data_IF_722111745792
#
_entry.id   IF_722111745792
#
_cell.length_a   1.000
_cell.length_b   1.000
_cell.length_c   1.000
_cell.angle_alpha   90.00
_cell.angle_beta   90.00
_cell.angle_gamma   90.00
#
_symmetry.space_group_name_H-M   'P 1'
#
loop_
_entity.id
_entity.type
_entity.pdbx_description
1 polymer ?
#
# COMPACT_ATOMS: atom_id res chain seq x y z
N UNK A 1 6.29 -46.32 72.91
CA UNK A 1 6.31 -46.26 71.59
C UNK A 1 5.09 -46.42 70.97
N UNK A 2 4.58 -45.56 70.00
CA UNK A 2 3.33 -45.40 69.57
C UNK A 2 3.07 -46.53 68.74
N UNK A 3 1.78 -47.18 68.43
CA UNK A 3 1.59 -48.84 67.72
C UNK A 3 1.52 -48.19 66.32
N UNK A 4 1.41 -47.23 65.97
CA UNK A 4 1.40 -46.69 64.89
C UNK A 4 2.55 -45.85 64.22
N UNK A 5 2.45 -45.41 63.09
CA UNK A 5 3.50 -44.83 62.16
C UNK A 5 2.98 -42.78 62.45
N UNK A 6 4.46 -42.03 62.62
CA UNK A 6 3.34 -40.72 62.48
C UNK A 6 2.74 -40.21 61.68
N UNK A 7 2.90 -40.24 60.63
CA UNK A 7 2.19 -39.52 59.28
C UNK A 7 1.18 -40.34 58.68
N UNK A 8 1.35 -41.54 58.19
CA UNK A 8 -0.33 -42.37 57.39
C UNK A 8 -0.76 -43.32 58.85
N UNK A 9 -0.50 -43.12 60.18
CA UNK A 9 -1.23 -43.61 61.32
C UNK A 9 -0.80 -45.23 60.64
N UNK A 10 -0.05 -46.02 60.06
CA UNK A 10 -0.11 -47.12 59.57
C UNK A 10 0.39 -48.38 60.84
N UNK A 11 -0.29 -49.51 61.35
CA UNK A 11 0.35 -50.06 62.45
C UNK A 11 1.76 -50.35 62.49
N UNK A 12 1.91 -50.86 63.82
CA UNK A 12 3.61 -51.59 63.70
C UNK A 12 2.87 -52.77 64.54
N UNK A 13 3.82 -53.84 63.96
CA UNK A 13 3.42 -54.87 64.83
C UNK A 13 4.33 -54.66 66.28
N UNK A 14 3.45 -55.34 66.75
CA UNK A 14 3.61 -55.32 68.18
C UNK A 14 5.40 -56.09 68.81
N UNK A 15 5.94 -55.27 69.70
CA UNK A 15 7.55 -55.92 69.89
C UNK A 15 7.29 -57.46 70.32
N UNK A 16 8.63 -58.50 70.75
CA UNK A 16 8.96 -59.83 70.96
C UNK A 16 7.54 -60.53 69.77
N UNK A 17 8.07 -60.26 68.51
CA UNK A 17 7.19 -61.30 67.30
C UNK A 17 8.54 -62.04 66.64
N UNK A 18 9.38 -62.25 67.04
CA UNK A 18 10.52 -63.18 66.56
C UNK A 18 11.55 -62.01 65.88
N UNK A 19 11.64 -61.06 66.38
CA UNK A 19 12.51 -60.01 65.53
C UNK A 19 11.63 -59.88 63.97
N UNK A 20 10.82 -59.97 64.08
CA UNK A 20 10.18 -59.60 62.65
C UNK A 20 9.86 -57.78 62.77
N UNK A 21 9.13 -57.46 63.26
CA UNK A 21 8.63 -56.48 64.02
C UNK A 21 9.92 -55.77 63.85
N UNK A 22 10.98 -55.38 63.99
CA UNK A 22 11.89 -54.95 63.45
C UNK A 22 12.00 -54.37 61.79
N UNK A 23 12.52 -55.44 61.42
CA UNK A 23 12.50 -54.77 59.45
C UNK A 23 11.53 -55.08 59.19
N UNK A 24 10.02 -55.04 59.39
CA UNK A 24 9.11 -54.95 59.25
C UNK A 24 7.95 -53.17 59.69
N UNK A 25 8.50 -53.25 61.05
CA UNK A 25 8.19 -51.78 61.32
C UNK A 25 9.09 -50.47 60.20
N UNK A 26 10.26 -50.81 60.48
CA UNK A 26 11.34 -50.53 60.14
C UNK A 26 10.94 -49.81 58.28
N UNK A 27 10.48 -51.35 57.69
CA UNK A 27 10.19 -50.82 56.33
C UNK A 27 8.77 -50.19 56.72
N UNK A 28 7.80 -49.81 57.24
CA UNK A 28 6.68 -49.19 57.69
C UNK A 28 6.82 -47.91 57.90
N UNK A 29 7.67 -47.60 58.68
CA UNK A 29 8.60 -46.37 58.71
C UNK A 29 9.02 -45.64 57.88
N UNK A 30 9.81 -46.22 56.53
CA UNK A 30 10.07 -45.67 55.51
C UNK A 30 8.94 -45.57 55.06
N UNK A 31 7.89 -46.38 54.44
CA UNK A 31 6.81 -46.04 53.73
C UNK A 31 6.33 -44.92 54.46
N UNK A 32 5.79 -44.48 55.58
CA UNK A 32 5.33 -43.58 56.09
C UNK A 32 6.06 -42.17 55.85
N UNK A 33 7.02 -42.22 55.64
CA UNK A 33 7.70 -40.74 55.17
C UNK A 33 7.73 -40.66 53.66
N UNK A 34 7.56 -41.48 52.47
CA UNK A 34 7.63 -41.53 51.28
C UNK A 34 6.84 -41.61 50.59
N UNK A 35 5.57 -42.23 50.99
CA UNK A 35 4.47 -42.52 50.50
C UNK A 35 3.54 -40.98 50.52
N UNK A 36 2.90 -40.60 49.15
CA UNK A 36 2.03 -39.63 49.05
C UNK A 36 3.51 -38.42 50.04
N UNK A 37 4.17 -38.00 49.64
CA UNK A 37 5.25 -37.08 50.03
C UNK A 37 4.81 -36.00 50.10
N UNK A 38 4.50 -34.84 51.39
CA UNK A 38 4.26 -33.45 51.20
C UNK A 38 5.44 -33.23 52.58
N UNK A 39 6.10 -31.92 52.14
CA UNK A 39 7.17 -31.80 52.95
C UNK A 39 6.87 -30.13 53.07
N UNK A 40 6.91 -29.80 54.25
CA UNK A 40 6.52 -28.21 54.73
C UNK A 40 7.01 -27.41 54.45
N UNK A 41 8.46 -27.80 53.98
CA UNK A 41 9.82 -26.96 53.13
C UNK A 41 10.60 -27.70 52.58
N UNK A 42 11.18 -27.19 51.31
CA UNK A 42 12.47 -27.56 50.71
C UNK A 42 13.28 -27.06 50.73
N UNK A 43 13.36 -25.39 51.11
CA UNK A 43 14.46 -24.72 51.40
C UNK A 43 15.20 -23.97 52.32
N UNK A 44 15.17 -24.87 53.66
CA UNK A 44 15.45 -24.65 54.72
C UNK A 44 16.81 -25.46 54.76
N UNK A 45 17.29 -25.09 55.20
CA UNK A 45 19.20 -25.40 55.71
C UNK A 45 19.04 -25.61 57.26
N UNK A 46 18.44 -25.68 58.41
CA UNK A 46 18.32 -25.20 59.43
C UNK A 46 16.70 -26.32 59.99
N UNK A 47 16.65 -27.45 60.82
CA UNK A 47 15.72 -27.40 61.56
C UNK A 47 14.91 -26.51 62.03
N UNK A 48 13.30 -26.43 62.13
CA UNK A 48 12.57 -25.68 62.35
C UNK A 48 12.51 -25.79 63.98
N UNK A 49 12.69 -25.01 65.24
CA UNK A 49 12.30 -25.37 66.59
C UNK A 49 10.98 -25.20 66.55
N UNK A 50 10.12 -25.32 65.80
CA UNK A 50 8.43 -25.39 65.88
C UNK A 50 7.92 -26.33 64.77
N UNK A 51 8.96 -27.98 64.16
CA UNK A 51 8.64 -29.11 64.56
C UNK A 51 7.73 -30.10 65.03
N UNK A 52 6.52 -30.58 64.50
CA UNK A 52 6.01 -30.82 65.08
C UNK A 52 5.62 -32.83 64.45
N UNK A 53 5.47 -33.80 65.44
CA UNK A 53 5.80 -35.17 65.08
C UNK A 53 4.95 -35.37 63.28
N UNK A 54 5.88 -35.99 62.46
CA UNK A 54 5.23 -36.58 61.25
C UNK A 54 6.04 -35.03 60.40
N UNK A 55 6.43 -34.18 60.71
CA UNK A 55 6.83 -33.10 59.75
C UNK A 55 7.92 -33.50 59.20
N UNK A 56 7.70 -33.06 57.68
CA UNK A 56 8.76 -33.48 56.87
C UNK A 56 9.19 -32.50 56.05
N UNK A 57 10.61 -32.38 55.53
CA UNK A 57 11.65 -31.25 54.71
C UNK A 57 12.25 -31.87 54.04
N UNK A 58 12.55 -30.97 53.39
CA UNK A 58 13.70 -31.35 52.07
C UNK A 58 15.07 -30.42 52.51
N UNK A 59 16.08 -31.21 53.22
CA UNK A 59 17.26 -30.21 53.62
C UNK A 59 17.80 -29.62 52.60
N UNK A 60 17.69 -28.68 52.56
CA UNK A 60 18.44 -27.67 51.57
C UNK A 60 20.14 -27.45 51.33
N UNK A 61 20.94 -27.20 50.64
CA UNK A 61 22.32 -27.95 50.39
C UNK A 61 22.89 -26.70 51.68
N UNK A 62 24.16 -27.59 52.32
CA UNK A 62 24.44 -27.00 53.81
C UNK A 62 23.58 -27.03 54.50
N UNK A 63 23.35 -28.27 54.69
CA UNK A 63 22.66 -28.38 56.29
C UNK A 63 23.38 -28.17 57.45
N UNK A 64 22.79 -27.59 58.20
CA UNK A 64 23.24 -27.11 60.16
C UNK A 64 22.20 -27.58 60.91
N UNK A 65 23.02 -27.42 62.17
CA UNK A 65 22.59 -28.32 63.31
C UNK A 65 22.35 -30.02 63.04
N UNK A 66 21.21 -30.03 63.52
CA UNK A 66 20.37 -31.30 63.15
C UNK A 66 20.46 -32.07 61.52
N UNK A 67 20.64 -30.93 61.16
CA UNK A 67 20.68 -31.57 59.48
C UNK A 67 21.74 -31.49 58.72
N UNK A 68 22.84 -31.52 59.41
CA UNK A 68 24.63 -31.19 59.03
C UNK A 68 24.76 -32.38 58.40
N UNK A 69 24.79 -32.46 57.30
CA UNK A 69 25.66 -33.95 55.77
C UNK A 69 24.08 -34.51 55.56
N UNK A 70 23.29 -33.83 55.65
CA UNK A 70 22.15 -34.87 55.28
C UNK A 70 21.46 -33.58 53.96
N UNK A 71 22.32 -33.04 53.35
CA UNK A 71 21.59 -31.90 52.16
C UNK A 71 20.85 -33.28 51.05
N UNK A 72 19.63 -32.59 50.91
CA UNK A 72 18.84 -33.27 49.94
C UNK A 72 18.08 -34.18 50.27
N UNK A 73 18.34 -34.65 51.57
CA UNK A 73 17.77 -35.72 52.14
C UNK A 73 16.43 -35.28 53.06
N UNK A 74 15.17 -36.47 52.83
CA UNK A 74 13.98 -35.91 53.72
C UNK A 74 14.09 -36.20 55.17
N UNK A 75 14.40 -35.29 56.11
CA UNK A 75 14.12 -34.87 57.09
C UNK A 75 12.65 -35.22 57.24
N UNK A 76 12.98 -36.27 58.79
CA UNK A 76 11.29 -36.72 59.24
C UNK A 76 11.58 -36.30 60.61
N UNK A 77 10.35 -35.05 61.15
CA UNK A 77 10.31 -35.41 63.09
C UNK A 77 9.95 -36.41 63.88
N UNK A 78 10.58 -37.15 64.03
CA UNK A 78 9.72 -38.82 64.64
C UNK A 78 10.65 -38.46 65.87
N UNK A 79 9.64 -39.06 67.16
CA UNK A 79 10.11 -39.26 68.45
C UNK A 79 11.07 -38.33 68.92
N UNK A 80 10.75 -36.94 68.75
CA UNK A 80 11.86 -35.88 69.41
C UNK A 80 13.30 -35.77 68.79
N UNK A 81 13.51 -36.71 67.54
CA UNK A 81 14.58 -36.94 66.52
C UNK A 81 14.48 -36.40 65.32
N UNK A 82 15.54 -35.83 64.54
CA UNK A 82 15.48 -36.11 63.12
C UNK A 82 15.40 -37.41 62.21
N UNK A 83 14.95 -37.64 61.58
CA UNK A 83 15.03 -39.28 60.64
C UNK A 83 15.39 -38.69 59.47
N UNK A 84 16.26 -39.34 58.77
CA UNK A 84 16.71 -39.09 57.03
C UNK A 84 16.22 -40.15 56.59
N UNK A 85 15.77 -40.07 55.61
CA UNK A 85 15.49 -40.79 54.19
C UNK A 85 15.82 -40.39 53.10
N UNK A 86 16.94 -40.99 52.40
CA UNK A 86 17.80 -40.57 50.90
C UNK A 86 17.06 -40.62 49.79
N UNK A 87 16.82 -39.90 48.85
CA UNK A 87 15.43 -40.11 48.07
C UNK A 87 16.49 -40.61 46.72
N UNK A 88 15.73 -41.25 46.22
CA UNK A 88 15.96 -42.34 44.81
C UNK A 88 15.34 -41.24 43.38
N UNK A 89 16.31 -41.13 42.65
CA UNK A 89 15.94 -40.58 41.01
C UNK A 89 13.97 -40.72 40.80
N UNK A 90 13.65 -39.99 40.64
CA UNK A 90 12.27 -39.80 40.25
C UNK A 90 11.48 -39.88 41.32
N UNK A 91 11.75 -39.91 42.94
CA UNK A 91 11.19 -39.20 43.59
C UNK A 91 10.10 -37.81 43.54
N UNK A 92 8.97 -38.00 44.14
CA UNK A 92 8.47 -36.49 43.86
C UNK A 92 7.86 -36.30 45.16
N UNK A 93 7.68 -34.73 45.56
CA UNK A 93 7.76 -34.08 46.75
C UNK A 93 6.30 -32.83 46.70
N UNK A 94 5.19 -33.04 47.32
CA UNK A 94 4.40 -31.58 47.04
C UNK A 94 5.49 -30.70 48.17
N UNK A 95 5.72 -29.50 48.26
CA UNK A 95 5.75 -28.67 49.15
C UNK A 95 5.27 -27.54 49.22
N UNK A 96 4.65 -27.96 50.85
CA UNK A 96 3.12 -27.20 51.20
C UNK A 96 3.46 -25.38 51.54
N UNK A 97 4.72 -25.16 51.35
CA UNK A 97 4.98 -23.58 52.30
C UNK A 97 4.34 -23.05 50.45
N UNK A 98 4.96 -23.55 49.07
CA UNK A 98 4.87 -22.81 47.89
C UNK A 98 4.17 -23.40 47.48
N UNK A 99 3.25 -24.15 47.64
CA UNK A 99 2.48 -25.13 46.28
C UNK A 99 2.89 -25.83 45.15
N UNK A 100 4.73 -25.98 45.36
CA UNK A 100 5.23 -26.63 44.18
C UNK A 100 5.17 -28.19 44.17
N UNK A 101 5.47 -28.84 43.22
CA UNK A 101 6.14 -30.19 43.20
C UNK A 101 7.28 -30.61 42.86
N UNK A 102 8.14 -30.89 43.64
CA UNK A 102 9.51 -31.11 43.32
C UNK A 102 9.83 -32.72 42.88
N UNK A 103 11.01 -32.65 42.15
CA UNK A 103 11.28 -34.32 41.47
C UNK A 103 12.59 -34.23 42.38
N UNK A 104 13.14 -35.23 42.60
CA UNK A 104 14.67 -35.78 42.68
C UNK A 104 15.55 -36.19 41.54
N UNK A 105 16.22 -35.54 41.18
CA UNK A 105 16.49 -35.78 39.84
C UNK A 105 18.33 -36.66 39.82
N UNK A 106 18.07 -37.56 41.27
CA UNK A 106 19.42 -37.70 41.56
C UNK A 106 20.78 -37.31 42.36
N UNK A 107 20.52 -35.92 42.36
CA UNK A 107 21.24 -35.15 43.16
C UNK A 107 20.98 -34.16 43.87
N UNK A 108 19.95 -33.53 43.19
CA UNK A 108 18.87 -32.12 43.86
C UNK A 108 17.77 -32.71 43.78
N UNK A 109 17.04 -31.95 44.82
CA UNK A 109 15.10 -31.50 44.53
C UNK A 109 14.84 -30.19 43.29
N UNK A 110 14.35 -30.81 42.31
CA UNK A 110 14.22 -29.45 41.59
C UNK A 110 12.76 -29.61 41.03
N UNK A 111 12.01 -28.00 40.86
CA UNK A 111 10.48 -28.15 40.03
C UNK A 111 10.90 -28.87 38.71
N UNK A 112 9.76 -29.73 38.15
CA UNK A 112 9.43 -30.40 37.28
C UNK A 112 9.94 -29.26 35.64
N UNK A 113 10.77 -29.58 34.93
CA UNK A 113 11.64 -28.56 34.35
C UNK A 113 9.91 -28.85 32.79
N UNK A 114 9.63 -27.63 32.73
CA UNK A 114 8.34 -27.29 31.43
C UNK A 114 8.93 -26.78 29.88
N UNK A 115 10.58 -26.72 30.60
CA UNK A 115 10.80 -26.36 29.15
C UNK A 115 11.20 -27.74 28.25
N UNK A 116 11.01 -27.18 26.93
CA UNK A 116 11.76 -28.31 25.90
C UNK A 116 10.17 -29.24 25.96
N UNK A 117 9.11 -29.37 25.91
CA UNK A 117 8.18 -30.33 26.53
C UNK A 117 7.75 -30.83 25.04
N UNK A 118 7.57 -32.04 24.66
CA UNK A 118 7.55 -33.00 23.67
C UNK A 118 5.94 -31.84 22.55
N UNK A 119 5.05 -31.01 23.51
CA UNK A 119 4.05 -30.57 22.74
C UNK A 119 3.19 -30.17 24.17
N UNK A 120 2.60 -28.83 23.82
CA UNK A 120 1.32 -28.56 24.49
C UNK A 120 0.47 -28.42 23.92
N UNK A 121 -0.98 -28.72 24.44
CA UNK A 121 -2.39 -29.16 24.10
C UNK A 121 -3.40 -28.40 24.90
N UNK A 122 -3.82 -27.08 24.13
CA UNK A 122 -5.14 -26.27 25.30
C UNK A 122 -6.72 -26.46 24.60
N UNK A 123 -7.32 -27.44 25.30
CA UNK A 123 -8.67 -28.03 24.17
C UNK A 123 -8.52 -28.74 23.08
N UNK A 124 -7.62 -29.21 23.09
CA UNK A 124 -6.58 -30.39 22.00
C UNK A 124 -5.78 -31.12 22.11
N UNK A 125 -5.83 -32.12 21.47
CA UNK A 125 -4.10 -32.50 21.96
C UNK A 125 -3.45 -32.44 20.50
N UNK A 126 -2.15 -32.49 20.66
CA UNK A 126 -1.10 -31.79 20.06
C UNK A 126 -0.67 -32.75 19.28
N UNK A 127 -0.14 -32.29 18.20
CA UNK A 127 0.26 -33.81 17.14
C UNK A 127 2.07 -33.01 16.66
N UNK A 128 2.11 -34.17 15.71
CA UNK A 128 4.14 -33.88 15.19
C UNK A 128 3.79 -32.61 14.30
N UNK A 129 3.04 -32.40 13.54
CA UNK A 129 3.12 -31.04 13.16
C UNK A 129 2.36 -29.78 13.94
N UNK A 130 1.45 -29.62 14.73
CA UNK A 130 0.61 -28.59 15.75
C UNK A 130 1.24 -29.43 17.13
N UNK A 131 2.38 -29.13 17.39
CA UNK A 131 3.56 -29.07 18.39
C UNK A 131 2.58 -28.21 19.65
N UNK A 132 2.17 -27.11 19.25
CA UNK A 132 1.36 -26.06 20.23
C UNK A 132 0.02 -26.03 19.47
N UNK A 133 -1.51 -25.81 20.06
CA UNK A 133 -2.25 -26.37 19.51
C UNK A 133 -3.55 -25.37 20.37
N UNK A 134 -4.66 -25.21 20.23
CA UNK A 134 -5.27 -24.34 21.24
C UNK A 134 -6.40 -24.56 20.33
N UNK A 135 -7.52 -24.83 20.62
CA UNK A 135 -8.85 -24.82 20.75
C UNK A 135 -9.87 -24.55 21.60
N UNK A 136 -9.84 -23.23 21.46
CA UNK A 136 -10.63 -22.28 22.20
C UNK A 136 -11.48 -20.86 21.88
N UNK A 137 -12.17 -20.70 21.74
CA UNK A 137 -13.52 -18.79 21.05
C UNK A 137 -11.77 -17.85 20.90
N UNK A 138 -10.81 -17.63 21.86
CA UNK A 138 -9.88 -17.27 21.71
C UNK A 138 -8.50 -17.46 22.17
N UNK A 139 -7.16 -16.28 21.96
CA UNK A 139 -6.11 -16.73 22.15
C UNK A 139 -5.23 -14.98 22.91
N UNK A 140 -5.30 -15.30 23.79
CA UNK A 140 -4.81 -13.64 24.31
C UNK A 140 -3.31 -14.18 24.82
N UNK A 141 -2.06 -12.79 23.87
CA UNK A 141 -0.79 -12.84 24.09
C UNK A 141 -0.55 -11.40 24.61
N UNK A 142 -0.45 -11.36 25.66
CA UNK A 142 -0.67 -9.99 26.25
C UNK A 142 1.12 -9.40 26.93
N UNK A 143 1.12 -8.22 26.99
CA UNK A 143 2.69 -7.68 27.41
C UNK A 143 2.35 -7.72 29.19
N UNK A 144 3.64 -7.42 29.13
CA UNK A 144 4.15 -6.84 30.75
C UNK A 144 5.18 -6.36 30.70
N UNK A 145 4.87 -5.05 30.00
CA UNK A 145 5.39 -3.82 29.90
C UNK A 145 5.70 -3.33 28.44
N UNK A 146 7.06 -3.00 27.97
CA UNK A 146 7.30 -2.34 27.45
C UNK A 146 7.21 -3.05 25.60
N UNK A 147 6.84 -3.84 25.85
CA UNK A 147 6.65 -4.61 24.39
C UNK A 147 6.33 -6.32 24.46
N UNK A 148 5.63 -6.63 23.71
CA UNK A 148 5.41 -8.33 22.92
C UNK A 148 5.37 -8.68 21.84
N UNK A 149 6.30 -9.70 21.24
CA UNK A 149 7.21 -9.86 19.63
C UNK A 149 6.82 -11.14 19.80
N UNK A 150 6.09 -11.81 18.78
CA UNK A 150 6.09 -13.00 17.84
C UNK A 150 7.39 -12.83 16.90
N UNK A 151 7.89 -14.49 17.17
CA UNK A 151 9.49 -14.31 16.19
C UNK A 151 8.58 -15.74 15.40
N UNK A 152 8.33 -15.62 13.80
CA UNK A 152 8.42 -16.62 13.16
C UNK A 152 9.45 -16.76 12.21
N UNK A 153 10.30 -17.69 12.57
CA UNK A 153 11.79 -18.29 11.94
C UNK A 153 11.26 -19.15 11.06
N UNK A 154 12.34 -19.09 9.49
CA UNK A 154 11.72 -20.21 8.17
C UNK A 154 13.67 -20.81 8.60
N UNK A 155 14.09 -21.86 7.87
CA UNK A 155 15.21 -22.20 7.83
C UNK A 155 15.96 -21.86 6.71
N UNK A 156 15.54 -21.53 5.27
CA UNK A 156 15.84 -21.36 4.28
C UNK A 156 15.18 -20.09 3.51
N UNK A 157 15.83 -19.64 2.63
CA UNK A 157 14.85 -18.25 2.09
C UNK A 157 13.47 -18.75 1.45
N UNK A 158 13.23 -20.15 0.70
CA UNK A 158 12.93 -20.90 -0.15
C UNK A 158 11.57 -21.60 0.94
N UNK A 159 11.34 -21.42 2.31
CA UNK A 159 10.67 -22.34 3.40
C UNK A 159 9.31 -20.68 3.26
N UNK A 160 8.17 -21.67 4.20
CA UNK A 160 7.25 -20.50 4.37
C UNK A 160 7.85 -19.96 5.96
N UNK A 161 7.37 -19.03 6.22
CA UNK A 161 7.20 -18.16 7.70
C UNK A 161 6.05 -17.15 7.98
N UNK A 162 5.29 -17.70 7.81
CA UNK A 162 3.64 -16.99 7.78
C UNK A 162 2.70 -16.92 9.16
N UNK A 163 1.04 -16.33 8.87
CA UNK A 163 0.10 -16.73 9.92
C UNK A 163 -0.92 -16.97 8.50
N UNK A 164 -1.80 -18.01 8.61
CA UNK A 164 -2.68 -18.65 7.60
C UNK A 164 -3.74 -18.29 8.58
N UNK A 165 -5.02 -17.63 7.76
CA UNK A 165 -6.32 -18.18 8.15
C UNK A 165 -7.05 -18.96 7.48
N UNK A 166 -7.87 -19.46 7.98
CA UNK A 166 -8.64 -20.79 7.45
C UNK A 166 -9.95 -21.02 7.87
N UNK A 167 -10.90 -21.57 6.79
CA UNK A 167 -12.14 -21.70 7.18
C UNK A 167 -12.86 -23.04 6.63
N UNK A 168 -12.86 -23.98 8.15
CA UNK A 168 -13.44 -25.37 8.07
C UNK A 168 -12.01 -26.16 7.23
N UNK A 169 -10.77 -25.68 7.99
CA UNK A 169 -9.46 -26.35 7.33
C UNK A 169 -9.18 -25.78 5.81
N UNK A 170 -9.41 -25.08 5.75
CA UNK A 170 -8.95 -24.64 4.20
C UNK A 170 -8.67 -23.39 3.98
N UNK A 171 -7.83 -23.16 3.64
CA UNK A 171 -6.79 -21.44 3.75
C UNK A 171 -7.44 -20.69 2.61
N UNK A 172 -7.45 -19.21 3.38
CA UNK A 172 -8.43 -17.87 2.85
C UNK A 172 -7.43 -16.88 2.80
N UNK A 173 -6.47 -16.75 3.55
CA UNK A 173 -5.50 -15.67 3.28
C UNK A 173 -4.22 -15.97 4.15
N UNK A 174 -3.07 -15.39 3.70
CA UNK A 174 -2.02 -15.86 4.05
C UNK A 174 -1.48 -14.66 4.43
N UNK A 175 -0.30 -14.47 5.46
CA UNK A 175 0.77 -13.31 5.66
C UNK A 175 1.62 -13.49 5.84
N UNK A 176 2.92 -13.10 5.14
CA UNK A 176 4.28 -13.80 6.10
C UNK A 176 5.42 -13.54 4.64
N UNK A 177 6.66 -14.21 5.09
CA UNK A 177 7.79 -14.61 4.27
C UNK A 177 7.70 -16.34 3.51
N UNK A 178 6.83 -16.37 2.43
CA UNK A 178 6.25 -17.60 1.87
C UNK A 178 6.61 -17.56 0.72
N UNK A 179 7.14 -18.48 0.63
CA UNK A 179 8.46 -19.28 -0.41
C UNK A 179 9.40 -17.98 -0.78
N UNK A 180 9.45 -17.01 -0.26
CA UNK A 180 10.89 -16.32 -0.64
C UNK A 180 11.11 -15.18 0.72
N UNK A 181 12.15 -14.50 0.70
CA UNK A 181 12.33 -13.31 1.86
C UNK A 181 10.99 -12.52 1.50
N UNK A 182 10.59 -11.44 1.00
CA UNK A 182 10.04 -10.49 0.49
C UNK A 182 8.44 -11.26 1.60
N UNK A 183 8.02 -9.74 2.11
CA UNK A 183 6.64 -9.80 2.59
C UNK A 183 5.51 -10.37 1.48
N UNK A 184 4.81 -10.68 2.09
CA UNK A 184 3.78 -11.02 0.68
C UNK A 184 1.88 -10.96 1.67
N UNK A 185 0.89 -10.75 0.64
CA UNK A 185 -0.32 -11.12 1.61
C UNK A 185 -0.31 -11.88 0.25
N UNK A 186 -1.52 -12.75 0.71
CA UNK A 186 -2.02 -13.99 -0.65
C UNK A 186 -3.39 -13.99 0.01
N UNK A 187 -4.44 -14.43 -1.17
CA UNK A 187 -5.90 -14.86 -0.93
C UNK A 187 -6.08 -16.11 -1.79
N UNK A 188 -7.15 -16.78 -1.31
CA UNK A 188 -7.89 -17.85 -1.61
C UNK A 188 -8.97 -18.14 -1.28
N UNK A 189 -9.81 -18.11 -2.63
CA UNK A 189 -11.27 -18.42 -2.57
C UNK A 189 -11.50 -20.15 -2.14
N UNK A 190 -10.66 -20.72 -2.87
CA UNK A 190 -10.77 -22.28 -2.76
C UNK A 190 -9.94 -23.10 -1.99
N UNK A 191 -8.40 -22.88 -1.43
CA UNK A 191 -7.89 -22.84 -0.21
C UNK A 191 -6.45 -23.79 -1.22
N UNK A 192 -6.41 -24.11 -2.70
CA UNK A 192 -5.80 -24.27 -3.08
C UNK A 192 -4.91 -23.54 -4.33
N UNK A 193 -6.17 -22.63 -4.96
CA UNK A 193 -5.44 -21.34 -6.10
C UNK A 193 -5.29 -19.92 -5.00
N UNK A 194 -3.97 -19.71 -5.01
CA UNK A 194 -3.67 -18.00 -4.43
C UNK A 194 -3.24 -16.80 -5.61
N UNK A 195 -4.21 -16.00 -4.61
CA UNK A 195 -3.67 -14.63 -5.66
C UNK A 195 -2.96 -14.01 -4.67
N UNK A 196 -1.63 -13.19 -5.00
CA UNK A 196 -0.75 -12.29 -4.32
C UNK A 196 -1.29 -10.67 -4.75
N UNK A 197 -1.85 -10.51 -3.49
CA UNK A 197 -2.76 -9.23 -3.61
C UNK A 197 -2.08 -8.30 -3.05
N UNK A 198 -0.35 -8.35 -2.63
CA UNK A 198 0.41 -7.39 -2.28
C UNK A 198 1.90 -8.20 -1.75
N UNK A 199 3.04 -7.60 -2.43
CA UNK A 199 4.30 -8.10 -2.13
C UNK A 199 4.86 -6.81 -1.60
N UNK A 200 5.72 -7.02 -0.95
CA UNK A 200 6.95 -5.46 -0.74
C UNK A 200 8.56 -6.72 -0.47
N UNK A 201 9.44 -6.11 -1.76
CA UNK A 201 10.51 -6.19 -2.08
C UNK A 201 11.69 -6.41 -0.66
N UNK A 202 11.89 -7.69 -0.39
CA UNK A 202 12.65 -7.17 0.99
C UNK A 202 13.86 -6.33 0.64
N UNK A 203 14.89 -5.91 -0.35
CA UNK A 203 16.01 -5.56 -1.01
C UNK A 203 15.67 -3.85 -0.74
N UNK A 204 14.93 -3.21 -1.42
CA UNK A 204 14.12 -2.17 -1.81
C UNK A 204 13.08 -1.27 -1.11
N UNK A 205 12.64 -2.36 -0.92
CA UNK A 205 10.80 -1.88 0.32
C UNK A 205 10.24 -1.09 -0.82
N UNK A 206 9.79 -2.10 -1.88
CA UNK A 206 8.89 -1.36 -3.09
C UNK A 206 7.94 -2.19 -2.99
N UNK A 207 6.45 -1.71 -3.01
CA UNK A 207 5.51 -2.36 -2.92
C UNK A 207 5.01 -2.49 -4.39
N UNK A 208 4.72 -4.12 -4.56
CA UNK A 208 3.94 -4.29 -6.12
C UNK A 208 2.65 -5.29 -5.46
N UNK A 209 2.09 -4.51 -6.28
CA UNK A 209 0.21 -5.05 -6.14
C UNK A 209 -0.13 -5.77 -7.06
N UNK A 210 -0.72 -7.45 -7.07
CA UNK A 210 -1.19 -8.11 -8.10
C UNK A 210 -2.83 -8.12 -8.53
N UNK A 211 -3.12 -7.00 -7.76
CA UNK A 211 -4.26 -5.97 -7.80
C UNK A 211 -4.51 -5.16 -8.64
N UNK A 212 -6.19 -4.54 -9.37
CA UNK A 212 -5.81 -3.75 -10.45
C UNK A 212 -6.30 -2.49 -9.78
N UNK A 213 -6.09 -1.55 -9.91
CA UNK A 213 -6.62 -0.52 -9.53
C UNK A 213 -5.88 0.63 -8.63
N UNK A 214 -4.56 0.39 -7.80
CA UNK A 214 -4.18 1.07 -7.04
C UNK A 214 -2.85 1.86 -7.90
N UNK A 215 -3.23 3.33 -7.62
CA UNK A 215 -2.09 3.73 -8.30
C UNK A 215 -1.43 5.08 -7.62
N UNK A 216 -0.12 5.48 -8.20
CA UNK A 216 0.54 5.84 -7.70
C UNK A 216 -0.04 7.19 -7.02
N UNK A 217 0.11 7.92 -5.85
CA UNK A 217 -0.15 9.23 -5.30
C UNK A 217 1.00 10.21 -5.47
N UNK A 218 0.75 11.46 -6.33
CA UNK A 218 1.85 12.35 -6.13
C UNK A 218 1.57 13.31 -4.97
N UNK A 219 2.89 13.31 -4.12
CA UNK A 219 2.80 14.48 -3.46
C UNK A 219 3.60 16.02 -3.75
N UNK A 220 3.83 16.08 -4.96
CA UNK A 220 4.35 17.16 -5.87
C UNK A 220 4.41 17.45 -6.84
N UNK A 221 4.30 18.59 -7.49
CA UNK A 221 3.95 18.61 -9.16
C UNK A 221 5.39 17.73 -9.87
N UNK A 222 5.07 16.96 -10.87
CA UNK A 222 5.34 15.88 -11.66
C UNK A 222 5.49 16.51 -12.89
N UNK A 223 7.01 16.39 -13.83
CA UNK A 223 7.38 16.56 -15.35
C UNK A 223 7.55 15.40 -15.62
N UNK A 224 7.00 14.98 -16.71
CA UNK A 224 7.40 14.11 -18.08
C UNK A 224 8.08 14.41 -19.17
N UNK A 225 9.08 13.87 -19.60
CA UNK A 225 10.09 14.45 -20.78
C UNK A 225 9.62 13.63 -21.97
N UNK A 226 8.98 13.71 -23.36
CA UNK A 226 9.75 13.09 -24.23
C UNK A 226 10.27 13.74 -25.22
N UNK A 227 10.88 12.98 -25.63
CA UNK A 227 11.69 13.43 -27.23
C UNK A 227 11.65 11.82 -27.96
N UNK A 228 10.94 12.29 -29.25
CA UNK A 228 11.17 11.82 -30.44
C UNK A 228 12.47 10.97 -31.16
N UNK A 229 13.54 11.69 -30.52
CA UNK A 229 15.00 11.17 -31.62
C UNK A 229 15.61 10.11 -30.12
N UNK A 230 15.72 10.71 -28.88
CA UNK A 230 16.47 9.87 -28.14
C UNK A 230 15.82 9.52 -26.74
N UNK A 231 14.24 9.40 -27.30
CA UNK A 231 13.41 8.90 -25.81
C UNK A 231 13.03 7.11 -25.87
N UNK A 232 12.53 6.61 -24.90
CA UNK A 232 12.79 4.96 -24.83
C UNK A 232 10.83 5.30 -24.29
N UNK A 233 9.99 4.15 -24.29
CA UNK A 233 9.09 4.19 -24.12
C UNK A 233 9.00 3.14 -23.04
N UNK A 234 10.31 2.51 -23.15
CA UNK A 234 10.40 1.69 -21.42
C UNK A 234 10.91 2.18 -20.28
N UNK A 235 11.51 3.43 -20.74
CA UNK A 235 12.28 4.38 -19.81
C UNK A 235 10.54 4.78 -18.49
N UNK A 236 11.39 5.64 -17.72
CA UNK A 236 9.95 6.13 -16.38
C UNK A 236 9.56 7.98 -16.97
N UNK A 237 10.40 8.26 -18.43
CA UNK A 237 10.00 9.81 -18.48
C UNK A 237 10.34 10.67 -17.39
N UNK A 238 11.14 10.30 -16.63
CA UNK A 238 11.63 11.52 -15.60
C UNK A 238 12.47 12.28 -15.76
N UNK A 239 13.65 12.52 -16.34
CA UNK A 239 14.67 12.92 -16.82
C UNK A 239 14.60 13.20 -18.40
N UNK A 240 15.25 14.02 -19.13
CA UNK A 240 15.25 14.20 -20.67
C UNK A 240 16.15 13.16 -21.00
N UNK A 241 16.71 13.39 -22.53
CA UNK A 241 17.34 12.46 -23.68
C UNK A 241 16.79 11.10 -23.10
N UNK A 242 18.04 10.32 -23.39
CA UNK A 242 17.34 8.98 -22.90
C UNK A 242 16.95 8.26 -21.71
N UNK A 243 16.31 9.78 -20.75
CA UNK A 243 15.60 9.22 -19.74
C UNK A 243 13.97 9.39 -19.85
N UNK A 244 13.92 9.99 -21.35
CA UNK A 244 12.58 10.88 -21.68
C UNK A 244 11.71 9.36 -22.41
N UNK A 245 10.56 9.34 -22.40
CA UNK A 245 9.23 8.85 -23.47
C UNK A 245 10.37 9.17 -25.09
N UNK A 246 9.72 8.29 -25.55
CA UNK A 246 9.96 8.39 -27.10
C UNK A 246 8.83 8.96 -27.75
N UNK A 247 7.46 8.33 -27.10
CA UNK A 247 6.30 8.96 -27.78
C UNK A 247 5.46 9.38 -26.75
N UNK A 248 4.55 10.35 -27.25
CA UNK A 248 3.67 11.42 -26.96
C UNK A 248 2.58 10.42 -25.90
N UNK A 249 1.98 9.66 -26.54
CA UNK A 249 0.73 8.46 -26.29
C UNK A 249 1.38 8.18 -25.31
N UNK A 250 2.79 7.54 -24.95
CA UNK A 250 3.09 7.08 -23.72
C UNK A 250 3.27 7.89 -22.31
N UNK A 251 3.28 9.04 -22.87
CA UNK A 251 3.49 10.09 -21.91
C UNK A 251 2.13 10.13 -20.93
N UNK A 252 1.09 10.43 -22.16
CA UNK A 252 -0.42 10.69 -21.82
C UNK A 252 -1.01 9.41 -20.95
N UNK A 253 -0.54 8.04 -21.70
CA UNK A 253 -0.74 7.32 -20.43
C UNK A 253 0.14 7.11 -18.55
N UNK A 254 1.19 7.46 -19.02
CA UNK A 254 1.65 7.71 -17.76
C UNK A 254 1.20 8.30 -16.41
N UNK A 255 0.45 9.64 -17.34
CA UNK A 255 -0.39 10.34 -16.38
C UNK A 255 -1.67 9.72 -16.72
N UNK A 256 -1.70 8.83 -17.23
CA UNK A 256 -2.94 8.33 -16.81
C UNK A 256 -3.21 7.40 -15.61
N UNK A 257 -1.93 7.00 -15.77
CA UNK A 257 -1.85 5.63 -14.49
C UNK A 257 -1.88 6.55 -13.17
N UNK A 258 -1.69 7.67 -12.65
CA UNK A 258 -1.10 8.00 -11.57
C UNK A 258 -2.53 8.91 -10.82
N UNK A 259 -2.68 9.18 -9.55
CA UNK A 259 -3.30 9.87 -9.04
C UNK A 259 -2.40 11.10 -8.78
N UNK A 260 -2.62 12.44 -9.07
CA UNK A 260 -1.96 13.65 -9.12
C UNK A 260 -2.06 14.08 -7.81
N UNK A 261 -2.31 13.69 -6.76
CA UNK A 261 -2.79 14.47 -5.48
C UNK A 261 -3.20 15.73 -5.63
N UNK A 262 -3.96 16.53 -6.29
CA UNK A 262 -3.89 17.43 -6.21
C UNK A 262 -2.77 18.92 -7.23
N UNK A 263 -2.09 18.06 -7.64
CA UNK A 263 -0.81 18.39 -8.32
C UNK A 263 -0.77 18.85 -9.79
N UNK A 264 -0.29 20.11 -10.24
CA UNK A 264 0.05 19.67 -11.54
C UNK A 264 1.15 18.70 -12.44
N UNK A 265 1.01 18.56 -13.45
CA UNK A 265 1.59 17.08 -14.35
C UNK A 265 1.86 17.81 -15.79
N UNK A 266 3.22 18.19 -15.99
CA UNK A 266 3.73 18.40 -17.31
C UNK A 266 3.77 17.51 -18.22
N UNK A 267 3.71 17.43 -19.64
CA UNK A 267 4.65 16.74 -20.32
C UNK A 267 5.42 17.80 -21.08
N UNK A 268 6.81 17.66 -21.27
CA UNK A 268 7.73 18.65 -21.87
C UNK A 268 8.25 18.07 -22.91
N UNK A 269 7.65 18.11 -24.14
CA UNK A 269 8.53 18.14 -25.44
C UNK A 269 9.82 18.47 -25.28
N UNK A 270 10.98 18.02 -26.66
CA UNK A 270 11.74 18.43 -26.85
C UNK A 270 11.84 18.80 -28.29
N UNK A 271 12.85 19.70 -28.28
CA UNK A 271 12.23 20.41 -29.95
C UNK A 271 12.41 19.31 -31.28
N UNK A 272 11.27 19.40 -32.05
CA UNK A 272 11.08 18.44 -33.20
C UNK A 272 9.83 17.82 -33.67
N UNK A 273 9.90 17.40 -34.45
CA UNK A 273 8.03 16.70 -35.13
C UNK A 273 7.79 15.34 -34.53
N UNK A 274 6.43 15.69 -33.65
CA UNK A 274 6.05 14.11 -33.56
C UNK A 274 4.75 13.90 -34.39
N UNK A 275 5.30 13.26 -35.07
CA UNK A 275 3.74 12.36 -35.71
C UNK A 275 2.85 11.47 -35.39
N UNK A 276 1.72 11.16 -35.28
CA UNK A 276 0.83 10.62 -35.21
C UNK A 276 -0.01 10.08 -36.06
N UNK A 277 -0.65 9.18 -36.08
CA UNK A 277 -1.89 8.22 -36.79
C UNK A 277 -3.01 8.55 -36.38
N UNK A 278 -3.16 8.89 -35.10
CA UNK A 278 -4.14 9.15 -34.01
C UNK A 278 -3.90 10.03 -33.20
N UNK A 279 -4.88 11.04 -32.90
CA UNK A 279 -5.33 12.17 -32.27
C UNK A 279 -5.03 11.74 -30.69
N UNK A 280 -4.10 13.12 -30.31
CA UNK A 280 -3.77 12.47 -28.60
C UNK A 280 -4.73 13.55 -27.90
N UNK A 281 -5.44 12.52 -27.21
CA UNK A 281 -6.47 12.54 -26.81
C UNK A 281 -6.61 12.44 -24.72
N UNK A 282 -6.89 13.86 -24.44
CA UNK A 282 -7.31 13.82 -23.37
C UNK A 282 -8.38 13.44 -22.63
N UNK A 283 -8.34 12.39 -22.43
CA UNK A 283 -9.95 11.95 -22.22
C UNK A 283 -10.48 11.83 -21.00
N UNK A 284 -10.17 11.98 -20.14
CA UNK A 284 -10.17 12.09 -18.56
C UNK A 284 -9.64 13.61 -17.59
N UNK A 285 -9.93 13.99 -16.54
CA UNK A 285 -9.41 14.88 -15.76
C UNK A 285 -8.93 14.00 -15.07
N UNK A 286 -7.19 14.50 -14.41
CA UNK A 286 -6.34 14.06 -13.58
C UNK A 286 -7.11 14.09 -12.58
N UNK A 287 -6.60 12.53 -12.07
CA UNK A 287 -7.41 12.05 -10.86
C UNK A 287 -6.41 13.05 -9.83
N UNK A 288 -7.81 13.14 -8.25
CA UNK A 288 -7.35 13.91 -7.61
C UNK A 288 -7.14 15.03 -8.22
N UNK A 289 -7.33 16.38 -8.96
CA UNK A 289 -7.49 17.36 -9.87
C UNK A 289 -6.20 17.73 -10.49
N UNK A 290 -5.75 19.06 -10.16
CA UNK A 290 -4.39 19.75 -10.73
C UNK A 290 -4.87 19.96 -12.19
N UNK A 291 -4.10 20.38 -13.23
CA UNK A 291 -3.69 21.29 -14.12
C UNK A 291 -2.77 20.31 -14.93
N UNK A 292 -3.20 19.84 -16.77
CA UNK A 292 -2.57 18.77 -17.13
C UNK A 292 -1.57 19.59 -18.29
N UNK A 293 -0.36 20.21 -18.21
CA UNK A 293 0.10 21.35 -19.08
C UNK A 293 0.96 20.16 -19.89
N UNK A 294 0.29 20.13 -21.45
CA UNK A 294 1.44 19.76 -22.54
C UNK A 294 2.23 21.03 -22.82
N UNK A 295 3.46 20.81 -23.07
CA UNK A 295 4.68 22.07 -23.32
C UNK A 295 5.41 21.70 -24.40
N UNK A 296 6.05 22.82 -25.16
CA UNK A 296 7.02 22.45 -25.81
C UNK A 296 7.96 23.82 -25.77
N UNK A 297 8.47 24.71 -26.89
CA UNK A 297 9.19 25.28 -26.64
C UNK A 297 8.76 26.86 -26.55
N UNK A 298 8.36 27.33 -25.68
CA UNK A 298 7.98 28.25 -25.35
C UNK A 298 8.12 30.09 -25.99
N UNK A 299 9.37 29.60 -26.51
CA UNK A 299 10.02 31.27 -27.01
C UNK A 299 10.03 30.99 -28.67
N UNK A 300 9.50 29.81 -29.20
CA UNK A 300 9.89 29.73 -30.76
C UNK A 300 8.70 28.16 -30.48
N UNK A 301 7.29 28.19 -30.93
CA UNK A 301 6.87 27.04 -30.86
C UNK A 301 6.89 26.71 -32.14
N UNK A 302 7.33 27.24 -33.04
CA UNK A 302 7.40 26.45 -34.89
C UNK A 302 8.27 24.93 -34.23
N UNK A 303 9.29 25.33 -33.30
CA UNK A 303 10.83 24.12 -33.42
C UNK A 303 9.92 22.83 -32.46
N UNK A 304 9.11 22.66 -32.25
CA UNK A 304 7.75 21.41 -31.62
C UNK A 304 6.86 21.34 -32.38
N UNK A 305 6.38 20.68 -33.42
CA UNK A 305 5.43 20.64 -34.11
C UNK A 305 4.91 19.17 -33.76
N UNK A 306 3.66 19.09 -33.71
CA UNK A 306 2.65 18.13 -33.46
C UNK A 306 1.69 18.14 -34.33
N UNK A 307 2.27 16.69 -34.99
CA UNK A 307 1.21 16.78 -36.65
C UNK A 307 0.34 15.32 -36.41
N UNK A 308 -0.90 15.42 -36.73
CA UNK A 308 -1.33 14.35 -37.17
C UNK A 308 -2.15 13.86 -38.75
N UNK A 309 -2.32 13.08 -39.08
CA UNK A 309 -3.87 12.76 -39.98
C UNK A 309 -4.91 13.42 -39.73
N UNK A 310 -5.94 13.60 -38.83
CA UNK A 310 -7.31 14.07 -38.86
C UNK A 310 -6.84 15.27 -37.56
N UNK A 311 -7.51 14.91 -36.66
CA UNK A 311 -7.17 15.89 -35.18
C UNK A 311 -5.60 15.33 -34.43
N UNK A 312 -5.52 16.88 -34.52
CA UNK A 312 -4.11 16.35 -33.46
C UNK A 312 -4.55 16.69 -32.09
N UNK A 313 -4.96 17.08 -31.78
CA UNK A 313 -5.05 17.47 -29.90
C UNK A 313 -7.29 17.40 -29.55
N UNK A 314 -7.29 16.57 -28.89
CA UNK A 314 -8.73 15.80 -28.54
C UNK A 314 -8.55 16.42 -27.00
N UNK A 315 -9.40 17.56 -26.03
CA UNK A 315 -9.83 17.84 -24.97
C UNK A 315 -11.33 17.37 -24.49
N UNK A 316 -11.28 16.02 -23.83
CA UNK A 316 -12.22 15.20 -23.97
C UNK A 316 -13.04 15.24 -22.75
N UNK A 317 -11.63 15.76 -21.64
CA UNK A 317 -12.59 16.30 -20.03
C UNK A 317 -11.43 16.64 -18.98
N UNK A 318 -11.71 17.90 -18.06
CA UNK A 318 -10.69 18.20 -17.20
C UNK A 318 -9.69 19.66 -17.88
N UNK A 319 -9.19 19.88 -16.93
CA UNK A 319 -8.09 21.31 -17.35
C UNK A 319 -6.98 20.79 -17.74
N UNK A 320 -6.80 21.61 -19.46
CA UNK A 320 -5.47 20.79 -20.31
C UNK A 320 -5.13 22.64 -20.20
N UNK A 321 -3.70 22.53 -19.84
CA UNK A 321 -2.54 23.41 -20.54
C UNK A 321 -1.79 23.26 -21.88
N UNK A 322 -2.17 24.00 -23.02
CA UNK A 322 -0.78 23.67 -24.00
C UNK A 322 -0.33 24.86 -24.69
N UNK A 323 1.15 24.86 -24.73
CA UNK A 323 1.87 26.35 -24.67
C UNK A 323 3.12 25.86 -25.44
N UNK A 324 3.62 26.64 -25.88
CA UNK A 324 5.06 26.61 -26.99
C UNK A 324 4.80 25.13 -28.24
N UNK A 325 3.83 25.33 -28.76
CA UNK A 325 3.98 24.47 -29.89
C UNK A 325 3.00 24.94 -31.44
N UNK A 326 3.27 24.23 -32.53
CA UNK A 326 3.23 24.20 -33.55
C UNK A 326 2.27 23.30 -33.61
N UNK A 327 0.97 23.15 -33.85
CA UNK A 327 -0.53 22.37 -34.16
C UNK A 327 -1.06 22.54 -35.66
N UNK A 328 -0.73 21.61 -36.37
CA UNK A 328 -1.07 21.09 -38.07
C UNK A 328 -1.74 19.74 -37.82
N UNK A 329 -2.78 19.73 -39.10
CA UNK A 329 -2.82 18.44 -39.76
C UNK A 329 -2.77 17.96 -41.45
N UNK A 330 -3.11 17.19 -42.01
CA UNK A 330 -3.05 16.69 -43.06
C UNK A 330 -4.67 16.79 -43.54
N UNK A 331 -5.87 16.63 -42.94
CA UNK A 331 -7.08 16.84 -43.21
C UNK A 331 -7.33 17.31 -43.84
N UNK A 332 -8.17 18.02 -44.40
CA UNK A 332 -9.11 18.65 -45.20
C UNK A 332 -9.99 19.17 -44.31
N UNK A 333 -10.80 18.51 -43.63
CA UNK A 333 -12.38 18.57 -42.87
C UNK A 333 -11.99 18.60 -41.29
N UNK A 334 -10.92 17.93 -40.57
CA UNK A 334 -10.55 18.04 -38.99
C UNK A 334 -10.39 19.04 -38.40
N UNK A 335 -10.52 19.69 -37.13
CA UNK A 335 -10.16 20.44 -36.95
C UNK A 335 -8.80 19.49 -36.13
N UNK A 336 -7.72 20.79 -36.01
CA UNK A 336 -6.45 20.31 -35.62
C UNK A 336 -6.41 20.45 -33.90
N UNK A 337 -7.33 20.97 -33.27
CA UNK A 337 -7.57 21.28 -32.12
C UNK A 337 -9.40 21.07 -31.84
N UNK A 338 -10.06 20.18 -31.08
CA UNK A 338 -11.24 19.74 -30.47
C UNK A 338 -11.19 19.64 -29.11
N UNK A 339 -12.06 20.56 -28.61
CA UNK A 339 -13.00 20.83 -27.17
C UNK A 339 -13.88 20.33 -27.02
N UNK A 340 -14.45 19.26 -25.99
CA UNK A 340 -15.81 18.60 -25.99
C UNK A 340 -16.14 19.29 -24.63
N UNK A 341 -17.33 18.67 -24.35
CA UNK A 341 -18.03 19.34 -23.20
C UNK A 341 -17.96 19.50 -22.17
N UNK A 342 -16.97 18.28 -21.76
CA UNK A 342 -16.23 18.48 -20.28
C UNK A 342 -14.72 18.86 -20.68
N UNK A 343 -13.99 19.45 -21.48
CA UNK A 343 -12.83 19.94 -21.62
C UNK A 343 -13.09 21.32 -21.44
N UNK A 344 -12.22 21.94 -20.55
CA UNK A 344 -11.13 22.80 -20.78
C UNK A 344 -10.07 23.09 -21.43
N UNK A 345 -9.51 24.16 -22.13
CA UNK A 345 -8.32 24.02 -22.75
C UNK A 345 -8.04 25.66 -22.50
N UNK A 346 -6.88 25.96 -22.61
CA UNK A 346 -5.90 26.75 -22.42
C UNK A 346 -5.13 27.22 -23.56
N UNK A 347 -4.60 28.09 -24.06
CA UNK A 347 -3.73 27.84 -24.74
C UNK A 347 -2.86 29.06 -24.99
N UNK A 348 -1.17 28.94 -25.01
CA UNK A 348 -0.24 30.01 -24.86
C UNK A 348 0.90 29.62 -25.34
N UNK A 349 0.99 31.13 -26.23
CA UNK A 349 2.40 30.87 -27.43
C UNK A 349 2.37 29.76 -28.31
N UNK A 350 0.89 29.51 -28.84
CA UNK A 350 0.94 28.31 -29.75
C UNK A 350 1.36 29.12 -31.37
N UNK A 351 1.30 28.19 -32.81
CA UNK A 351 1.28 28.53 -33.50
C UNK A 351 0.23 27.29 -34.38
N UNK A 352 -0.47 27.73 -35.31
CA UNK A 352 -1.46 27.33 -36.16
C UNK A 352 -1.00 26.77 -37.55
N UNK A 353 -0.73 25.72 -38.35
CA UNK A 353 0.20 25.17 -39.31
C UNK A 353 -1.04 24.95 -40.23
N UNK A 354 -0.92 24.38 -41.19
CA UNK A 354 -1.86 23.66 -42.42
C UNK A 354 -3.34 23.04 -41.51
N UNK A 355 -4.40 23.13 -41.49
CA UNK A 355 -5.45 22.08 -40.99
C UNK A 355 -6.61 22.27 -41.96
N UNK A 356 -7.68 21.40 -41.72
CA UNK A 356 -9.25 21.48 -42.48
C UNK A 356 -10.06 22.45 -41.78
N UNK A 357 -9.35 23.01 -40.04
CA UNK A 357 -10.39 23.72 -39.03
C UNK A 357 -8.72 24.04 -38.18
N UNK A 358 -8.49 24.91 -37.75
CA UNK A 358 -8.00 25.57 -36.50
C UNK A 358 -8.06 24.98 -35.27
N UNK A 359 -9.73 25.28 -34.34
CA UNK A 359 -9.79 24.92 -33.37
C UNK A 359 -11.39 24.85 -33.55
N UNK A 360 -11.83 23.31 -32.92
CA UNK A 360 -13.15 23.08 -32.70
C UNK A 360 -13.93 23.09 -31.25
N UNK A 361 -15.04 23.54 -30.93
CA UNK A 361 -15.40 23.65 -29.33
C UNK A 361 -16.62 23.45 -29.44
N UNK A 362 -16.71 21.80 -29.33
CA UNK A 362 -18.10 21.38 -28.83
C UNK A 362 -18.73 21.05 -27.57
N UNK A 363 -18.69 22.08 -27.32
CA UNK A 363 -19.75 22.57 -25.83
C UNK A 363 -18.80 22.52 -24.49
N UNK A 364 -17.39 22.76 -25.03
CA UNK A 364 -16.17 23.05 -24.02
C UNK A 364 -16.08 24.51 -24.06
N UNK A 365 -15.11 24.66 -23.15
CA UNK A 365 -14.30 25.88 -23.09
C UNK A 365 -12.79 26.22 -23.30
N UNK A 366 -12.80 26.95 -23.98
CA UNK A 366 -11.40 27.53 -24.90
C UNK A 366 -11.31 28.69 -24.26
N UNK A 367 -10.01 28.89 -23.86
CA UNK A 367 -8.78 30.30 -23.27
C UNK A 367 -7.79 30.37 -23.80
N UNK A 368 -7.07 31.56 -23.95
CA UNK A 368 -5.77 32.11 -24.77
C UNK A 368 -5.11 32.57 -23.26
N UNK A 369 -4.28 32.39 -22.58
CA UNK A 369 -3.47 33.29 -21.48
C UNK A 369 -2.16 33.90 -22.86
N UNK A 370 -1.56 33.87 -23.80
CA UNK A 370 -1.22 34.88 -24.34
C UNK A 370 -1.19 34.89 -25.81
N UNK A 371 0.28 35.37 -26.55
CA UNK A 371 -0.66 35.33 -27.90
C UNK A 371 -0.31 34.56 -28.93
N UNK A 372 -0.29 34.48 -29.89
CA UNK A 372 -0.61 33.23 -30.48
C UNK A 372 -0.05 33.01 -32.40
N UNK A 373 0.20 32.57 -33.31
CA UNK A 373 0.29 32.67 -34.46
C UNK A 373 -0.35 32.04 -35.65
N UNK A 374 -1.21 32.25 -36.40
CA UNK A 374 -1.91 31.48 -37.59
C UNK A 374 -0.92 31.29 -38.90
N UNK A 375 -0.33 30.41 -39.11
CA UNK A 375 1.23 30.29 -40.13
C UNK A 375 0.49 29.97 -41.60
N UNK A 376 -0.80 29.18 -41.74
CA UNK A 376 -1.70 28.84 -42.51
C UNK A 376 -3.19 29.07 -42.80
N UNK A 377 -4.02 28.86 -43.64
CA UNK A 377 -5.39 28.92 -44.05
C UNK A 377 -5.65 27.55 -43.55
N UNK A 378 -7.64 27.65 -43.32
CA UNK A 378 -8.38 26.60 -42.93
C UNK A 378 -9.64 26.76 -43.34
N UNK A 379 -10.58 25.61 -43.36
CA UNK A 379 -12.04 26.39 -43.30
C UNK A 379 -12.42 27.20 -42.44
N UNK A 380 -11.84 27.52 -40.65
CA UNK A 380 -12.46 28.34 -40.09
C UNK A 380 -10.98 28.37 -38.92
N UNK A 381 -10.88 29.40 -38.49
CA UNK A 381 -9.71 29.62 -37.41
C UNK A 381 -10.53 28.65 -35.65
N UNK A 382 -11.87 29.30 -35.55
CA UNK A 382 -12.29 28.97 -34.19
C UNK A 382 -13.60 28.55 -34.82
N UNK A 383 -14.11 27.27 -34.88
CA UNK A 383 -16.20 26.96 -34.58
C UNK A 383 -16.21 26.77 -33.01
N UNK A 384 -17.10 26.95 -32.33
CA UNK A 384 -18.22 26.66 -31.55
C UNK A 384 -19.48 26.23 -32.28
N UNK A 385 -19.77 24.98 -31.57
CA UNK A 385 -20.76 24.49 -31.37
C UNK A 385 -21.53 23.66 -30.05
N UNK A 386 -22.47 23.49 -29.86
CA UNK A 386 -23.60 22.46 -29.23
C UNK A 386 -22.99 23.01 -27.86
N UNK A 387 -23.13 24.72 -27.59
CA UNK A 387 -22.88 25.34 -26.63
C UNK A 387 -21.47 25.42 -26.09
N UNK A 388 -20.56 25.79 -26.81
CA UNK A 388 -19.13 26.25 -27.30
C UNK A 388 -19.34 27.20 -26.31
N UNK A 389 -17.39 27.32 -25.62
CA UNK A 389 -17.56 28.44 -25.00
C UNK A 389 -16.14 29.14 -25.42
N UNK A 390 -15.86 30.10 -25.82
CA UNK A 390 -14.89 30.82 -26.06
C UNK A 390 -14.54 32.44 -25.08
N UNK A 391 -13.41 32.27 -24.33
CA UNK A 391 -13.29 33.60 -23.49
C UNK A 391 -11.74 34.19 -23.84
N UNK A 392 -11.74 35.25 -24.43
CA UNK A 392 -10.53 35.91 -25.08
C UNK A 392 -10.23 36.82 -23.54
N UNK A 393 -8.86 37.10 -24.04
CA UNK A 393 -7.95 37.76 -22.93
C UNK A 393 -7.26 39.02 -23.72
N UNK A 394 -7.13 39.62 -24.21
CA UNK A 394 -7.01 41.24 -25.09
C UNK A 394 -5.33 40.20 -25.39
N UNK A 395 -5.16 39.28 -25.59
CA UNK A 395 -4.00 38.71 -27.14
C UNK A 395 -3.97 39.09 -28.24
N UNK A 396 -2.36 39.48 -28.45
CA UNK A 396 -2.11 39.41 -30.35
C UNK A 396 -2.61 38.19 -30.86
N UNK A 397 -3.07 38.18 -31.93
CA UNK A 397 -3.26 37.24 -32.94
C UNK A 397 -2.02 37.33 -33.75
N UNK A 398 -0.89 37.13 -34.34
CA UNK A 398 -0.74 37.49 -35.40
C UNK A 398 -0.84 36.49 -37.10
N UNK A 399 -1.12 36.70 -38.11
CA UNK A 399 -1.26 36.06 -39.33
C UNK A 399 -0.32 36.56 -40.51
N UNK A 400 0.27 35.40 -40.47
CA UNK A 400 1.31 35.40 -41.32
C UNK A 400 1.04 34.67 -42.63
N UNK A 401 1.28 34.94 -43.79
CA UNK A 401 1.16 34.57 -45.18
C UNK A 401 -0.06 34.95 -45.68
N UNK A 402 -1.13 35.92 -45.22
CA UNK A 402 -2.49 36.00 -46.07
C UNK A 402 -3.19 34.87 -45.30
N UNK A 403 -3.40 34.07 -44.22
CA UNK A 403 -4.20 32.77 -44.45
C UNK A 403 -5.80 33.28 -44.51
N UNK A 404 -5.97 32.03 -45.46
CA UNK A 404 -7.76 31.94 -45.88
C UNK A 404 -8.40 31.01 -45.25
N UNK A 405 -9.48 31.84 -45.32
CA UNK A 405 -10.79 30.60 -44.52
C UNK A 405 -11.59 30.81 -45.07
N UNK A 406 -11.64 29.66 -45.62
CA UNK A 406 -13.06 28.86 -46.19
C UNK A 406 -14.61 29.09 -46.31
N UNK A 407 -14.91 28.58 -44.54
CA UNK A 407 -15.82 29.23 -44.10
C UNK A 407 -15.97 30.58 -43.53
N UNK A 408 -15.53 30.81 -42.26
CA UNK A 408 -15.03 32.16 -41.66
C UNK A 408 -13.79 31.83 -40.84
N UNK A 409 -13.76 33.48 -40.38
CA UNK A 409 -12.30 33.07 -39.47
C UNK A 409 -12.77 32.64 -38.13
N UNK A 410 -14.14 33.04 -37.59
CA UNK A 410 -14.85 32.50 -36.65
C UNK A 410 -16.11 32.02 -36.66
N UNK A 411 -16.79 30.76 -36.63
CA UNK A 411 -18.14 30.27 -36.90
C UNK A 411 -18.67 30.00 -35.50
N UNK A 412 -19.63 30.83 -34.97
CA UNK A 412 -20.68 30.12 -33.81
C UNK A 412 -21.90 29.94 -34.51
N UNK A 413 -22.55 28.49 -33.70
CA UNK A 413 -23.60 28.29 -34.11
C UNK A 413 -24.01 27.73 -32.33
N UNK A 414 -25.27 27.12 -32.63
CA UNK A 414 -26.10 25.88 -31.69
C UNK A 414 -25.51 26.68 -30.11
N UNK A 415 -26.45 28.19 -30.07
CA UNK A 415 -26.43 28.39 -28.87
C UNK A 415 -24.85 28.89 -28.05
N UNK A 416 -23.98 28.51 -28.67
CA UNK A 416 -22.32 28.95 -28.43
C UNK A 416 -22.34 30.54 -27.93
N UNK A 417 -21.14 30.67 -27.32
CA UNK A 417 -20.88 32.31 -26.95
C UNK A 417 -19.29 32.71 -27.06
N UNK A 418 -18.80 33.52 -28.15
CA UNK A 418 -17.48 33.53 -28.49
C UNK A 418 -17.43 34.96 -27.93
N UNK A 419 -16.41 35.32 -26.83
CA UNK A 419 -16.48 36.51 -26.21
C UNK A 419 -15.18 37.17 -26.30
N UNK A 420 -14.98 37.76 -27.42
CA UNK A 420 -13.85 38.82 -27.87
C UNK A 420 -13.72 39.98 -26.67
N UNK A 421 -12.40 40.11 -26.49
CA UNK A 421 -11.91 40.58 -25.14
C UNK A 421 -10.56 41.42 -25.78
N UNK A 422 -10.84 42.27 -26.42
CA UNK A 422 -9.78 43.25 -26.79
C UNK A 422 -8.37 42.79 -27.31
N UNK A 423 -8.54 41.66 -28.10
CA UNK A 423 -7.73 40.94 -29.09
C UNK A 423 -7.44 41.82 -30.39
N UNK A 424 -6.23 41.70 -30.63
CA UNK A 424 -5.53 42.13 -31.88
C UNK A 424 -4.92 41.50 -32.92
N UNK A 425 -5.02 42.16 -34.03
CA UNK A 425 -4.72 41.30 -35.30
C UNK A 425 -3.60 42.13 -35.81
N UNK A 426 -2.57 41.39 -36.19
CA UNK A 426 -1.24 41.65 -36.93
C UNK A 426 -1.33 41.11 -37.98
N UNK A 427 -1.00 41.54 -39.30
CA UNK A 427 -1.55 40.62 -40.75
C UNK A 427 -2.67 41.14 -41.24
N UNK A 428 -3.26 40.08 -42.21
CA UNK A 428 -4.42 40.45 -43.19
C UNK A 428 -5.03 38.76 -43.22
N UNK A 429 -6.86 38.24 -43.89
CA UNK A 429 -6.57 37.29 -44.23
C UNK A 429 -8.20 37.36 -44.79
N UNK A 430 -8.41 36.22 -45.75
CA UNK A 430 -8.93 35.85 -46.76
C UNK A 430 -10.18 35.25 -46.10
N UNK A 431 -11.57 35.60 -46.74
CA UNK A 431 -12.97 34.93 -46.44
C UNK A 431 -13.51 35.91 -45.30
N UNK A 432 -14.74 35.11 -44.87
CA UNK A 432 -15.55 36.07 -44.07
C UNK A 432 -15.44 36.18 -43.11
N UNK A 433 -15.53 37.35 -42.02
CA UNK A 433 -15.21 37.34 -40.85
C UNK A 433 -15.69 36.74 -39.80
N UNK A 434 -17.00 36.23 -40.06
CA UNK A 434 -17.81 35.66 -39.09
C UNK A 434 -18.98 34.92 -39.91
N UNK A 435 -19.41 33.98 -39.05
CA UNK A 435 -20.65 33.68 -39.49
C UNK A 435 -21.54 33.16 -38.31
N UNK A 436 -22.33 33.36 -38.00
CA UNK A 436 -23.25 33.18 -36.31
C UNK A 436 -24.30 33.13 -36.73
N UNK A 437 -24.89 32.04 -35.80
CA UNK A 437 -26.46 31.28 -36.17
C UNK A 437 -26.79 30.67 -35.28
N UNK A 438 -28.06 30.03 -35.09
CA UNK A 438 -28.71 28.89 -34.00
C UNK A 438 -28.49 29.87 -32.73
N UNK A 439 -29.20 31.26 -32.42
CA UNK A 439 -28.70 31.83 -31.00
C UNK A 439 -27.55 31.74 -30.52
N UNK A 440 -26.55 31.47 -30.94
CA UNK A 440 -25.14 31.80 -30.90
C UNK A 440 -25.06 33.26 -30.79
N UNK A 441 -23.90 33.67 -29.84
CA UNK A 441 -23.76 35.20 -29.58
C UNK A 441 -21.84 35.00 -29.87
N UNK A 442 -21.78 35.83 -31.02
CA UNK A 442 -20.39 36.88 -31.05
C UNK A 442 -20.71 37.78 -29.97
N UNK A 443 -19.95 38.33 -29.35
CA UNK A 443 -19.35 39.59 -28.26
C UNK A 443 -17.91 39.79 -29.03
N UNK A 444 -18.28 41.00 -29.89
CA UNK A 444 -16.96 41.33 -30.15
C UNK A 444 -16.65 42.59 -29.69
N UNK A 445 -17.23 43.03 -28.79
CA UNK A 445 -16.39 44.48 -27.51
C UNK A 445 -15.92 45.30 -28.53
N UNK A 446 -16.15 45.31 -30.08
CA UNK A 446 -15.48 46.54 -30.93
C UNK A 446 -14.41 46.12 -31.99
N UNK A 447 -13.83 44.32 -31.31
CA UNK A 447 -12.92 43.88 -31.81
C UNK A 447 -13.69 43.45 -33.44
N UNK A 448 -12.43 43.86 -34.32
CA UNK A 448 -12.63 43.68 -36.15
C UNK A 448 -12.02 42.78 -36.46
N UNK A 449 -12.72 41.47 -36.44
CA UNK A 449 -12.28 40.04 -37.06
C UNK A 449 -11.74 40.03 -38.35
N UNK A 450 -10.78 39.23 -38.67
CA UNK A 450 -9.83 39.10 -39.98
C UNK A 450 -10.75 38.54 -40.91
N UNK A 451 -10.67 39.15 -42.09
CA UNK A 451 -11.43 38.39 -43.53
C UNK A 451 -11.53 40.09 -44.11
N UNK A 452 -11.68 39.38 -45.27
CA UNK A 452 -11.87 40.89 -46.56
C UNK A 452 -13.23 40.96 -46.83
N UNK A 453 -14.13 39.72 -46.26
CA UNK A 453 -15.64 39.21 -47.18
C UNK A 453 -16.70 39.50 -45.53
N UNK A 454 -17.36 40.58 -45.66
CA UNK A 454 -18.19 40.35 -44.49
C UNK A 454 -18.80 39.37 -44.20
N UNK A 455 -19.17 39.20 -42.63
CA UNK A 455 -19.53 38.21 -41.90
C UNK A 455 -21.32 37.99 -42.11
N UNK A 456 -21.80 36.96 -41.43
CA UNK A 456 -22.65 36.78 -41.31
C UNK A 456 -23.63 36.39 -40.68
N UNK A 457 -24.83 36.71 -40.17
CA UNK A 457 -26.14 36.42 -39.30
C UNK A 457 -27.04 35.82 -39.43
N UNK A 458 -27.72 34.61 -38.99
CA UNK A 458 -28.20 33.80 -39.44
C UNK A 458 -29.31 33.15 -37.95
N UNK A 459 -30.48 33.19 -38.10
CA UNK A 459 -31.39 31.90 -37.41
C UNK A 459 -31.17 32.81 -35.54
N UNK A 460 -31.52 33.79 -35.54
CA UNK A 460 -30.97 34.25 -34.21
C UNK A 460 -29.84 34.46 -33.65
N UNK A 461 -28.89 34.00 -34.62
CA UNK A 461 -27.47 34.59 -34.04
C UNK A 461 -27.45 36.25 -33.86
N UNK A 462 -26.21 36.55 -33.49
CA UNK A 462 -26.01 37.82 -32.70
C UNK A 462 -24.15 38.36 -33.04
N UNK A 463 -24.15 39.05 -33.92
CA UNK A 463 -22.92 40.17 -33.28
C UNK A 463 -22.80 40.95 -32.80
N UNK A 464 -22.49 41.42 -31.56
CA UNK A 464 -22.56 42.41 -30.69
C UNK A 464 -21.43 43.16 -30.31
#
# INVERSE_FOLDING_TARGET
MTDTSPILAMPYIQPSQAQKHVTHNEALSLLDVIVQLAVESAVLATPPATAVEGDRYIVAANGQAAWAGHDHRIATFVSGAWMFTAPKTGWVAQVVDSGAEVVFDGTVWAARSLSNLPGVGIGASYDGYNRLVVSSDAVLLNNAGAGHQLKINKASAGDTASLLFQTGYGGRAEMGTAGTDDFSLKVSADGSSWTEALRVDAASGRVTVGVSGWREMLTAPRSYFVDQVLGDDTAGGLTTGTGAFATLARAVAAVEGIDSGGHDITIQLADGTYTSSVAVAFKMALVGGGRLILQGNVSDPDLVTVEALEEVLIIGAGDVSVRGLRLQNASATAAAVTVTAQGALTLDQVSFGPAGGHIDINGGVLRFEGGYSIDDGATYHMRLADGGRFDGNAQTVTLNGVPAFGDAFVVCGDVSLARMAGQSFVGTATGKRYAVSANAVIQSGGVVLPGDVAGTVQTGGQFI
#
